data_IF_223881997769
#
_entry.id   IF_223881997769
#
_cell.length_a   1.000
_cell.length_b   1.000
_cell.length_c   1.000
_cell.angle_alpha   90.00
_cell.angle_beta   90.00
_cell.angle_gamma   90.00
#
_symmetry.space_group_name_H-M   'P 1'
#
loop_
_entity.id
_entity.type
_entity.pdbx_description
1 polymer ?
#
# COMPACT_ATOMS: atom_id res chain seq x y z
N UNK A 1 -15.77 -23.73 -0.22
CA UNK A 1 -15.40 -22.90 -2.17
C UNK A 1 -15.30 -21.73 -1.07
N UNK A 2 -13.81 -21.46 -1.52
CA UNK A 2 -13.30 -20.86 -0.54
C UNK A 2 -13.59 -19.08 -0.42
N UNK A 3 -13.66 -18.41 0.53
CA UNK A 3 -14.12 -16.99 0.42
C UNK A 3 -13.06 -15.96 0.35
N UNK A 4 -11.74 -16.26 -0.63
CA UNK A 4 -10.73 -15.28 -0.46
C UNK A 4 -10.75 -14.91 -1.70
N UNK A 5 -11.57 -13.66 -2.25
CA UNK A 5 -11.61 -13.19 -3.64
C UNK A 5 -10.44 -11.69 -3.71
N UNK A 6 -10.46 -11.19 -4.55
CA UNK A 6 -8.73 -10.28 -4.81
C UNK A 6 -9.37 -8.93 -3.87
N UNK A 7 -8.25 -8.20 -3.15
CA UNK A 7 -8.58 -6.83 -2.49
C UNK A 7 -9.53 -6.09 -3.38
N UNK A 8 -10.33 -5.60 -2.50
CA UNK A 8 -11.35 -4.87 -2.54
C UNK A 8 -11.26 -3.42 -2.00
N UNK A 9 -11.75 -2.03 -2.68
CA UNK A 9 -11.79 -1.07 -1.76
C UNK A 9 -12.91 -0.52 -2.16
N UNK A 10 -13.98 -0.36 -0.80
CA UNK A 10 -15.04 -0.15 -1.25
C UNK A 10 -15.29 1.88 -0.96
N UNK A 11 -15.02 2.98 -1.73
CA UNK A 11 -15.35 4.48 -2.13
C UNK A 11 -16.12 4.58 -1.34
N UNK A 12 -16.06 6.10 -0.86
CA UNK A 12 -17.02 7.07 -0.18
C UNK A 12 -18.40 6.89 -1.02
N UNK A 13 -18.18 7.17 -2.42
CA UNK A 13 -19.42 6.87 -3.60
C UNK A 13 -19.72 5.99 -4.08
N UNK A 14 -19.44 4.76 -3.06
CA UNK A 14 -20.02 3.67 -3.13
C UNK A 14 -19.47 2.55 -4.45
N UNK A 15 -18.12 3.15 -4.91
CA UNK A 15 -17.90 2.56 -5.84
C UNK A 15 -17.06 1.48 -5.44
N UNK A 16 -16.81 0.03 -5.89
CA UNK A 16 -15.90 -0.97 -5.64
C UNK A 16 -13.95 -0.65 -6.93
N UNK A 17 -13.54 -0.67 -6.06
CA UNK A 17 -12.13 -0.66 -6.97
C UNK A 17 -11.24 -1.63 -6.40
N UNK A 18 -10.73 -2.43 -7.43
CA UNK A 18 -9.94 -3.91 -7.13
C UNK A 18 -8.54 -3.36 -6.98
N UNK A 19 -7.58 -3.90 -5.98
CA UNK A 19 -6.42 -3.28 -6.58
C UNK A 19 -5.09 -4.40 -7.32
N UNK A 20 -4.76 -3.48 -8.42
CA UNK A 20 -3.55 -4.09 -9.41
C UNK A 20 -1.97 -3.80 -9.39
N UNK A 21 -1.29 -4.60 -9.87
CA UNK A 21 0.11 -4.22 -10.34
C UNK A 21 0.33 -4.37 -11.66
N UNK A 22 1.16 -3.07 -12.26
CA UNK A 22 1.77 -3.05 -13.53
C UNK A 22 2.86 -2.41 -13.71
N UNK A 23 3.84 -3.57 -14.04
CA UNK A 23 5.51 -3.14 -14.44
C UNK A 23 5.55 -1.93 -15.43
N UNK A 24 6.28 -0.76 -15.03
CA UNK A 24 6.65 0.08 -16.00
C UNK A 24 8.32 0.27 -16.10
N UNK A 25 8.90 -0.70 -17.00
CA UNK A 25 10.34 -0.88 -16.78
C UNK A 25 10.73 -1.36 -15.61
N UNK A 26 11.62 -0.56 -15.06
CA UNK A 26 11.93 -1.02 -13.78
C UNK A 26 11.07 -1.45 -12.53
N UNK A 27 9.88 0.07 -12.62
CA UNK A 27 8.93 0.67 -11.19
C UNK A 27 8.12 -0.45 -11.03
N UNK A 28 7.60 -1.17 -10.35
CA UNK A 28 5.97 -1.47 -9.71
C UNK A 28 5.26 -0.08 -9.60
N UNK A 29 3.95 0.01 -10.51
CA UNK A 29 3.03 0.91 -10.24
C UNK A 29 2.19 -0.29 -9.99
N UNK A 30 1.58 0.67 -8.56
CA UNK A 30 0.25 0.18 -7.72
C UNK A 30 -0.97 1.06 -8.10
N UNK A 31 -1.85 0.73 -8.49
CA UNK A 31 -2.99 1.29 -9.22
C UNK A 31 -4.50 0.36 -8.91
N UNK A 32 -5.51 1.38 -8.44
CA UNK A 32 -6.82 0.60 -8.30
C UNK A 32 -7.79 0.98 -9.98
N UNK A 33 -8.93 -0.18 -10.27
CA UNK A 33 -9.39 0.16 -11.26
C UNK A 33 -10.63 -0.93 -10.56
N UNK A 34 -12.15 -0.73 -11.49
CA UNK A 34 -13.17 -1.79 -11.41
C UNK A 34 -13.02 -2.78 -11.57
N UNK A 35 -12.46 -2.79 -12.79
CA UNK A 35 -12.12 -4.46 -13.22
C UNK A 35 -11.44 -5.37 -12.35
N UNK A 36 -12.36 -6.39 -12.15
CA UNK A 36 -11.68 -7.73 -10.86
C UNK A 36 -10.60 -8.48 -11.65
N UNK A 37 -10.62 -8.57 -13.03
CA UNK A 37 -9.35 -9.03 -13.27
C UNK A 37 -8.33 -9.05 -12.71
N UNK A 38 -7.38 -10.26 -12.85
CA UNK A 38 -5.67 -9.91 -12.45
C UNK A 38 -5.56 -9.09 -11.30
N UNK A 39 -6.57 -9.06 -10.22
CA UNK A 39 -6.44 -8.26 -9.15
C UNK A 39 -5.83 -8.54 -8.37
N UNK A 40 -4.86 -8.21 -7.37
CA UNK A 40 -4.10 -8.48 -6.17
C UNK A 40 -4.98 -9.21 -5.24
N UNK A 41 -4.63 -10.02 -4.04
CA UNK A 41 -5.20 -10.45 -3.35
C UNK A 41 -5.18 -9.91 -2.12
N UNK A 42 -3.74 -9.61 -1.95
CA UNK A 42 -3.34 -8.32 -0.45
C UNK A 42 -2.95 -7.08 -0.89
N UNK A 43 -2.85 -6.37 0.08
CA UNK A 43 -2.08 -5.01 0.07
C UNK A 43 -0.53 -5.44 0.41
N UNK A 44 0.53 -4.45 -0.62
CA UNK A 44 1.89 -5.20 -0.08
C UNK A 44 1.96 -3.94 0.95
N UNK A 45 2.66 -4.68 1.80
CA UNK A 45 3.30 -4.56 2.89
C UNK A 45 3.88 -2.45 3.05
N UNK A 46 3.48 -1.82 3.90
CA UNK A 46 4.24 -0.62 4.19
C UNK A 46 3.42 0.23 3.02
N UNK A 47 2.51 -0.03 2.78
CA UNK A 47 1.36 0.56 1.80
C UNK A 47 -0.09 0.87 2.45
N UNK A 48 -0.85 1.87 2.52
CA UNK A 48 -2.00 2.27 2.80
C UNK A 48 -2.91 2.67 1.53
N UNK A 49 -4.39 2.61 1.64
CA UNK A 49 -5.14 3.15 0.94
C UNK A 49 -5.37 4.23 1.47
N UNK A 50 -5.44 5.43 0.65
CA UNK A 50 -5.70 6.86 1.01
C UNK A 50 -7.02 6.45 -0.27
N UNK A 51 -8.73 7.67 0.10
CA UNK A 51 -9.26 8.20 -0.72
C UNK A 51 -8.88 9.43 -1.38
N UNK A 52 -8.54 10.18 -2.53
CA UNK A 52 -8.87 11.20 -2.53
C UNK A 52 -9.95 11.91 -2.94
N UNK A 53 -10.12 13.22 -1.93
CA UNK A 53 -11.16 13.73 -1.83
C UNK A 53 -11.60 14.68 -2.86
N UNK A 54 -11.21 14.81 -3.78
CA UNK A 54 -11.37 15.52 -5.01
C UNK A 54 -12.16 14.13 -5.73
N UNK A 55 -11.59 13.46 -5.85
CA UNK A 55 -12.08 12.55 -7.19
C UNK A 55 -12.35 11.22 -6.77
N UNK A 56 -12.81 11.06 -5.42
CA UNK A 56 -13.15 9.55 -4.85
C UNK A 56 -12.06 8.49 -5.72
N UNK A 57 -10.77 8.70 -6.12
CA UNK A 57 -10.02 7.86 -6.29
C UNK A 57 -8.87 6.76 -5.45
N UNK A 58 -9.07 5.95 -5.06
CA UNK A 58 -8.55 5.18 -4.26
C UNK A 58 -7.07 4.87 -4.56
N UNK A 59 -6.04 5.50 -3.87
CA UNK A 59 -4.66 5.07 -4.10
C UNK A 59 -3.71 4.83 -3.24
N UNK A 60 -2.50 4.10 -3.64
CA UNK A 60 -1.84 3.69 -2.78
C UNK A 60 -0.84 4.73 -1.79
N UNK A 61 -0.55 4.74 -0.55
CA UNK A 61 0.55 5.94 0.06
C UNK A 61 1.26 4.69 0.71
N UNK A 62 2.52 5.42 0.85
CA UNK A 62 3.47 4.85 1.46
C UNK A 62 3.29 4.70 3.04
N UNK A 63 2.94 3.46 3.81
CA UNK A 63 3.40 4.02 5.22
C UNK A 63 4.63 4.67 5.54
N UNK A 64 4.32 5.34 6.66
CA UNK A 64 5.70 6.00 7.07
C UNK A 64 5.97 4.44 8.55
N UNK A 65 6.77 3.81 8.09
CA UNK A 65 7.13 2.77 8.70
C UNK A 65 8.18 3.41 10.07
N UNK A 66 7.62 3.69 10.54
CA UNK A 66 8.27 4.03 12.01
C UNK A 66 10.05 3.02 12.30
N UNK A 67 9.71 1.89 11.47
CA UNK A 67 11.12 1.48 11.83
C UNK A 67 12.01 1.61 10.92
N UNK A 68 11.88 2.65 10.30
CA UNK A 68 13.11 2.81 9.36
C UNK A 68 14.19 4.06 9.82
N UNK A 69 13.62 4.32 10.97
CA UNK A 69 14.22 5.14 11.59
C UNK A 69 15.21 4.94 12.57
N UNK A 70 15.22 3.22 13.22
CA UNK A 70 15.78 2.52 13.82
C UNK A 70 17.70 2.18 13.50
N UNK A 71 17.91 2.54 12.13
CA UNK A 71 18.89 2.21 11.50
C UNK A 71 19.87 3.93 12.32
N UNK A 72 19.47 4.48 12.79
CA UNK A 72 20.33 6.09 12.86
C UNK A 72 19.81 6.60 14.45
N UNK A 73 20.60 5.83 15.35
CA UNK A 73 21.43 6.47 16.05
C UNK A 73 22.26 5.08 17.43
N UNK A 74 23.49 4.46 16.78
CA UNK A 74 24.23 4.13 17.45
C UNK A 74 25.24 4.79 17.84
N UNK A 75 25.20 5.68 18.73
CA UNK A 75 26.01 6.49 19.00
C UNK A 75 26.73 6.20 20.46
N UNK A 76 28.07 5.83 20.39
CA UNK A 76 29.17 5.25 21.40
C UNK A 76 29.00 5.97 22.77
N UNK A 77 30.15 5.44 23.88
CA UNK A 77 29.98 6.08 25.00
C UNK A 77 28.98 5.57 26.14
N UNK A 78 29.28 4.44 27.08
CA UNK A 78 31.08 4.43 28.25
C UNK A 78 31.65 3.29 28.03
N UNK A 79 33.37 3.47 27.46
CA UNK A 79 33.99 3.01 28.57
C UNK A 79 34.26 3.62 30.47
N UNK A 80 34.34 2.76 30.99
CA UNK A 80 34.67 3.28 32.36
C UNK A 80 35.31 2.02 33.35
N UNK A 81 36.58 1.78 32.84
CA UNK A 81 38.00 1.17 34.05
C UNK A 81 38.47 2.57 34.45
#
# INVERSE_FOLDING_TARGET
>A
MGLFGPYVYKAKNGKKYYLHMKMRGRAVLYFFSTDPTDALWDLPPGYEVVENPKTGLPFLKKKEYAGFSLFGKKKEESQSQ
#
